data_IF_985067296798
#
_entry.id   IF_985067296798
#
_cell.length_a   1.000
_cell.length_b   1.000
_cell.length_c   1.000
_cell.angle_alpha   90.00
_cell.angle_beta   90.00
_cell.angle_gamma   90.00
#
_symmetry.space_group_name_H-M   'P 1'
#
loop_
_entity.id
_entity.type
_entity.pdbx_description
1 polymer ?
#
# COMPACT_ATOMS: atom_id res chain seq x y z
N UNK A 1 -25.05 6.26 13.90
CA UNK A 1 -25.74 5.44 13.02
C UNK A 1 -26.11 6.33 11.78
N UNK A 2 -26.90 7.36 11.56
CA UNK A 2 -27.27 7.66 10.31
C UNK A 2 -26.36 8.57 9.87
N UNK A 3 -24.98 9.08 10.64
CA UNK A 3 -23.44 10.16 9.69
C UNK A 3 -22.79 8.66 8.85
N UNK A 4 -22.64 7.91 9.73
CA UNK A 4 -22.12 6.55 8.98
C UNK A 4 -22.46 6.22 7.68
N UNK A 5 -23.76 6.00 7.46
CA UNK A 5 -24.67 5.65 6.02
C UNK A 5 -24.11 6.81 5.33
N UNK A 6 -23.76 7.58 5.21
CA UNK A 6 -24.10 9.19 4.67
C UNK A 6 -22.17 9.02 3.69
N UNK A 7 -21.31 8.77 4.86
CA UNK A 7 -20.09 8.36 4.38
C UNK A 7 -19.98 7.45 3.14
N UNK A 8 -20.62 6.26 3.72
CA UNK A 8 -20.46 5.56 3.37
C UNK A 8 -21.21 5.42 1.70
N UNK A 9 -22.23 6.07 1.52
CA UNK A 9 -22.64 6.15 0.62
C UNK A 9 -22.11 7.57 -0.42
N UNK A 10 -21.53 8.57 0.25
CA UNK A 10 -20.54 9.10 -0.62
C UNK A 10 -19.51 8.28 -1.05
N UNK A 11 -18.45 7.75 -0.22
CA UNK A 11 -17.49 6.44 -1.01
C UNK A 11 -18.21 5.85 -2.28
N UNK A 12 -19.38 5.22 -2.10
CA UNK A 12 -19.95 4.65 -2.89
C UNK A 12 -19.96 5.18 -3.92
N UNK A 13 -20.40 6.50 -4.22
CA UNK A 13 -21.02 7.32 -4.88
C UNK A 13 -19.91 8.00 -6.12
N UNK A 14 -18.59 8.10 -4.95
CA UNK A 14 -17.66 8.32 -5.71
C UNK A 14 -16.61 7.59 -6.29
N UNK A 15 -16.74 6.16 -6.59
CA UNK A 15 -16.27 4.87 -6.88
C UNK A 15 -16.90 5.09 -8.02
N UNK A 16 -18.27 5.42 -8.70
CA UNK A 16 -18.57 5.25 -9.70
C UNK A 16 -18.11 6.36 -10.90
N UNK A 17 -17.89 7.46 -10.56
CA UNK A 17 -17.74 8.27 -11.39
C UNK A 17 -16.23 7.71 -11.87
N UNK A 18 -15.17 7.29 -11.08
CA UNK A 18 -14.14 7.05 -11.55
C UNK A 18 -13.34 6.23 -12.01
N UNK A 19 -14.70 5.05 -12.24
CA UNK A 19 -14.67 4.20 -13.19
C UNK A 19 -15.24 4.57 -14.74
N UNK A 20 -15.81 5.27 -14.90
CA UNK A 20 -16.13 6.32 -16.02
C UNK A 20 -14.71 6.95 -17.00
N UNK A 21 -13.70 7.15 -15.96
CA UNK A 21 -12.55 7.84 -17.02
C UNK A 21 -11.51 6.93 -17.53
N UNK A 22 -12.16 5.59 -17.68
CA UNK A 22 -11.09 4.47 -18.14
C UNK A 22 -10.62 4.62 -19.97
N UNK A 23 -9.47 5.09 -19.97
CA UNK A 23 -9.40 5.53 -21.22
C UNK A 23 -8.33 4.39 -21.55
N UNK A 24 -8.64 3.32 -22.26
CA UNK A 24 -8.05 2.24 -22.58
C UNK A 24 -6.34 2.45 -23.03
N UNK A 25 -6.38 3.75 -23.60
CA UNK A 25 -4.42 4.10 -24.00
C UNK A 25 -3.81 4.61 -22.78
N UNK A 26 -4.69 5.07 -21.71
CA UNK A 26 -4.24 5.34 -20.59
C UNK A 26 -2.23 4.63 -20.27
N UNK A 27 -1.06 5.36 -19.94
CA UNK A 27 0.27 4.59 -20.02
C UNK A 27 0.01 5.12 -18.14
N UNK A 28 -0.80 4.98 -17.28
CA UNK A 28 -1.33 5.33 -16.17
C UNK A 28 -2.13 3.75 -15.95
N UNK A 29 -2.22 2.91 -16.75
CA UNK A 29 -3.27 1.83 -16.56
C UNK A 29 -2.28 0.50 -16.81
N UNK A 30 -1.37 0.10 -15.57
CA UNK A 30 -0.60 -1.17 -16.07
C UNK A 30 -1.23 -2.28 -15.23
N UNK A 31 -0.85 -3.37 -16.17
CA UNK A 31 -1.73 -5.22 -15.72
C UNK A 31 -1.26 -5.58 -14.76
N UNK A 32 0.25 -4.86 -14.41
CA UNK A 32 1.35 -6.28 -13.88
C UNK A 32 2.62 -5.17 -12.82
N UNK A 33 2.59 -5.33 -11.73
CA UNK A 33 3.66 -3.94 -10.91
C UNK A 33 4.62 -5.05 -10.33
N UNK A 34 5.94 -4.57 -10.29
CA UNK A 34 6.51 -5.56 -9.37
C UNK A 34 7.25 -4.52 -8.96
N UNK A 35 7.34 -4.33 -7.68
CA UNK A 35 8.47 -3.35 -6.66
C UNK A 35 9.18 -3.79 -5.76
N UNK A 36 10.06 -2.70 -5.21
CA UNK A 36 10.97 -2.69 -3.88
C UNK A 36 11.02 -1.49 -3.56
N UNK A 37 11.38 -1.49 -1.91
CA UNK A 37 10.89 -0.15 -1.05
C UNK A 37 11.33 -0.29 0.05
N UNK A 38 11.93 0.81 0.41
CA UNK A 38 13.03 0.68 1.50
C UNK A 38 12.21 2.24 2.35
N UNK A 39 12.50 2.13 3.35
CA UNK A 39 11.85 2.98 4.32
C UNK A 39 11.87 2.40 5.90
N UNK A 40 11.19 3.67 6.71
CA UNK A 40 10.90 3.80 8.06
C UNK A 40 9.08 3.00 8.50
N UNK A 41 9.49 2.53 9.86
CA UNK A 41 8.01 2.07 10.35
C UNK A 41 8.16 2.87 11.66
N UNK A 42 7.14 3.25 11.75
CA UNK A 42 7.40 4.34 13.22
C UNK A 42 5.54 4.06 14.06
N UNK A 43 6.57 2.83 15.07
CA UNK A 43 5.76 2.12 15.98
C UNK A 43 4.95 3.02 17.13
N UNK A 44 3.36 2.77 16.98
CA UNK A 44 3.13 3.37 18.46
C UNK A 44 2.65 2.07 19.48
N UNK A 45 2.86 1.56 20.22
CA UNK A 45 2.07 0.80 21.39
C UNK A 45 1.99 -0.34 20.91
N UNK A 46 3.46 -0.53 20.18
CA UNK A 46 3.75 -2.10 19.91
C UNK A 46 4.90 -2.67 20.68
N UNK A 47 4.56 -3.64 21.88
CA UNK A 47 5.29 -4.15 22.96
C UNK A 47 6.84 -4.33 22.51
N UNK A 48 7.37 -3.07 23.00
CA UNK A 48 9.01 -4.06 22.66
C UNK A 48 9.14 -3.19 21.40
N UNK A 49 8.71 -2.08 20.74
CA UNK A 49 9.00 -1.49 19.33
C UNK A 49 8.64 -0.59 19.71
N UNK A 50 9.44 1.12 20.49
CA UNK A 50 9.20 2.38 20.79
C UNK A 50 10.11 3.20 19.43
N UNK A 51 11.11 2.50 19.59
CA UNK A 51 12.19 3.45 18.20
C UNK A 51 11.58 3.55 16.87
N UNK A 52 11.70 4.36 15.97
CA UNK A 52 11.77 4.35 14.13
C UNK A 52 12.85 3.16 14.04
N UNK A 53 12.26 2.48 13.37
CA UNK A 53 13.01 0.96 13.16
C UNK A 53 13.11 1.07 11.55
N UNK A 54 13.88 0.70 10.95
CA UNK A 54 14.46 0.55 9.22
C UNK A 54 13.58 -0.44 8.59
N UNK A 55 12.83 -0.31 7.27
CA UNK A 55 12.07 -1.29 6.94
C UNK A 55 12.74 -1.53 5.22
N UNK A 56 12.79 -2.53 4.67
CA UNK A 56 12.57 -2.75 3.27
C UNK A 56 11.27 -3.67 3.18
N UNK A 57 10.43 -3.40 1.86
CA UNK A 57 9.49 -4.41 1.38
C UNK A 57 9.55 -4.90 -0.09
N UNK A 58 8.53 -5.82 -1.02
CA UNK A 58 8.53 -6.01 -2.26
C UNK A 58 6.92 -5.90 -2.06
N UNK A 59 6.55 -5.85 -3.33
CA UNK A 59 5.33 -5.28 -3.73
C UNK A 59 4.85 -5.56 -5.18
N UNK A 60 3.94 -6.46 -5.30
CA UNK A 60 3.07 -7.21 -6.52
C UNK A 60 2.45 -6.54 -6.54
N UNK A 61 1.41 -5.73 -7.75
CA UNK A 61 0.43 -5.12 -8.28
C UNK A 61 -0.25 -5.60 -9.39
N UNK A 62 -1.55 -6.17 -9.36
CA UNK A 62 -2.44 -6.59 -10.21
C UNK A 62 -3.62 -5.44 -10.99
N UNK A 63 -3.64 -4.90 -11.92
CA UNK A 63 -4.68 -4.28 -12.49
C UNK A 63 -5.77 -5.04 -12.80
N UNK A 64 -6.51 -4.62 -12.21
CA UNK A 64 -8.10 -5.72 -12.13
C UNK A 64 -9.35 -4.83 -13.25
N UNK A 65 -8.83 -3.91 -13.93
CA UNK A 65 -9.46 -3.15 -14.92
C UNK A 65 -10.13 -2.02 -14.05
N UNK A 66 -10.35 -0.42 -14.82
CA UNK A 66 -10.47 0.82 -14.29
C UNK A 66 -9.23 1.07 -14.00
N UNK A 67 -9.31 2.31 -13.18
CA UNK A 67 -8.36 3.06 -12.13
C UNK A 67 -7.77 2.06 -10.75
N UNK A 68 -8.38 0.29 -11.11
CA UNK A 68 -7.91 -0.19 -9.87
C UNK A 68 -7.25 -1.36 -9.96
N UNK A 69 -6.53 -1.43 -8.62
CA UNK A 69 -5.20 -2.74 -9.07
C UNK A 69 -5.22 -3.73 -7.58
N UNK A 70 -5.27 -4.50 -7.67
CA UNK A 70 -4.99 -5.27 -6.26
C UNK A 70 -3.33 -5.71 -5.73
N UNK A 71 -3.07 -5.45 -4.43
CA UNK A 71 -1.41 -5.11 -4.28
C UNK A 71 -0.98 -6.38 -3.28
N UNK A 72 -0.36 -7.06 -3.25
CA UNK A 72 0.43 -7.63 -2.39
C UNK A 72 1.67 -7.03 -2.01
N UNK A 73 1.72 -7.33 -0.49
CA UNK A 73 3.08 -6.32 -0.07
C UNK A 73 3.89 -7.66 1.03
N UNK A 74 4.96 -7.69 0.68
CA UNK A 74 5.83 -8.28 1.95
C UNK A 74 7.03 -7.12 2.18
N UNK A 75 6.58 -6.82 3.50
CA UNK A 75 7.42 -6.30 4.17
C UNK A 75 8.41 -6.99 5.48
N UNK A 76 9.65 -6.37 5.68
CA UNK A 76 10.57 -6.80 6.85
C UNK A 76 11.17 -5.76 7.38
N UNK A 77 11.39 -6.08 8.54
CA UNK A 77 12.19 -5.02 9.34
C UNK A 77 13.07 -5.05 10.79
N UNK A 78 14.20 -4.97 11.18
CA UNK A 78 14.44 -5.26 12.72
C UNK A 78 14.91 -3.78 13.06
N UNK A 79 14.80 -3.80 14.31
CA UNK A 79 15.50 -2.56 15.10
C UNK A 79 15.21 -2.89 16.68
N UNK A 80 16.03 -2.50 17.42
CA UNK A 80 16.12 -2.71 18.92
C UNK A 80 15.81 -3.96 19.95
N UNK A 81 16.44 -4.67 18.99
CA UNK A 81 16.10 -6.36 19.59
C UNK A 81 14.71 -6.70 18.87
N UNK A 82 13.68 -6.31 18.40
CA UNK A 82 12.54 -7.22 17.89
C UNK A 82 12.72 -6.38 15.92
N UNK A 83 12.79 -7.79 15.63
CA UNK A 83 12.36 -8.17 14.00
C UNK A 83 11.04 -8.40 13.52
N UNK A 84 10.32 -7.77 12.96
CA UNK A 84 8.94 -8.14 12.15
C UNK A 84 9.24 -8.55 10.98
N UNK A 85 8.03 -8.82 10.36
CA UNK A 85 7.62 -8.97 8.83
C UNK A 85 6.38 -9.47 8.98
N UNK A 86 5.55 -8.09 7.85
CA UNK A 86 4.34 -8.42 7.42
C UNK A 86 3.85 -9.07 5.75
N UNK A 87 2.99 -9.07 6.08
CA UNK A 87 2.09 -9.79 4.79
C UNK A 87 0.88 -8.97 4.66
N UNK A 88 0.97 -8.30 3.44
CA UNK A 88 -0.68 -7.32 3.06
C UNK A 88 -1.14 -7.60 1.89
N UNK A 89 -2.52 -7.35 1.93
CA UNK A 89 -3.18 -7.09 0.12
C UNK A 89 -4.01 -6.23 0.62
N UNK A 90 -4.04 -5.54 -0.46
CA UNK A 90 -4.58 -4.31 -0.53
C UNK A 90 -5.75 -4.23 -1.99
N UNK A 91 -6.64 -3.18 -1.55
CA UNK A 91 -7.43 -2.80 -2.88
C UNK A 91 -7.30 -1.34 -2.91
N UNK A 92 -6.30 -1.25 -4.38
CA UNK A 92 -5.76 0.43 -4.43
C UNK A 92 -6.39 1.38 -5.79
N UNK A 93 -6.63 2.30 -5.44
CA UNK A 93 -7.50 3.34 -6.69
C UNK A 93 -6.09 4.32 -6.97
N UNK A 94 -5.95 4.65 -8.18
CA UNK A 94 -5.16 5.56 -8.57
C UNK A 94 -5.42 6.95 -9.72
N UNK A 95 -5.10 7.78 -9.05
CA UNK A 95 -5.89 9.19 -9.81
C UNK A 95 -4.65 10.20 -10.82
N UNK A 96 -4.72 9.96 -11.68
CA UNK A 96 -3.53 11.09 -12.55
C UNK A 96 -4.04 12.73 -11.64
N UNK A 97 -2.84 12.82 -11.41
CA UNK A 97 -2.43 14.24 -10.59
C UNK A 97 -1.39 14.96 -11.60
N UNK A 98 -1.79 15.87 -12.77
CA UNK A 98 -0.82 16.54 -14.18
C UNK A 98 0.03 14.99 -14.20
N UNK A 99 1.49 15.08 -14.34
CA UNK A 99 2.66 14.16 -14.44
C UNK A 99 2.97 13.09 -13.23
N UNK A 100 2.19 13.11 -11.94
CA UNK A 100 1.74 12.30 -10.91
C UNK A 100 0.72 11.67 -10.78
N UNK A 101 0.71 10.48 -10.34
CA UNK A 101 -0.38 9.68 -9.67
C UNK A 101 -0.06 9.82 -8.48
N UNK A 102 -1.88 10.13 -8.19
CA UNK A 102 -1.80 9.81 -6.49
C UNK A 102 -2.44 8.46 -6.26
N UNK A 103 -1.91 7.72 -5.25
CA UNK A 103 -3.00 6.41 -5.15
C UNK A 103 -3.43 6.76 -3.86
N UNK A 104 -4.44 5.92 -3.38
CA UNK A 104 -4.91 5.24 -2.17
C UNK A 104 -5.52 4.00 -2.05
N UNK A 105 -5.56 3.66 -1.06
CA UNK A 105 -5.25 1.99 -1.01
C UNK A 105 -6.09 1.33 0.76
N UNK A 106 -6.38 0.64 0.61
CA UNK A 106 -7.23 0.11 2.23
C UNK A 106 -6.89 -1.79 1.81
N UNK A 107 -6.36 -2.47 3.01
CA UNK A 107 -6.40 -3.29 2.84
C UNK A 107 -6.36 -4.37 4.64
N UNK A 108 -5.92 -5.64 4.39
CA UNK A 108 -5.82 -6.29 5.55
C UNK A 108 -4.20 -6.89 5.88
N UNK A 109 -3.55 -6.98 6.44
CA UNK A 109 -2.02 -7.47 7.17
C UNK A 109 -2.24 -8.52 7.90
N UNK A 110 -1.27 -9.03 7.96
CA UNK A 110 -0.62 -10.26 9.11
C UNK A 110 0.43 -9.77 9.09
N UNK A 111 0.72 -9.43 10.41
CA UNK A 111 2.38 -9.03 11.10
C UNK A 111 2.59 -10.06 12.18
N UNK A 112 3.90 -10.04 12.43
CA UNK A 112 5.12 -10.95 13.04
C UNK A 112 5.92 -10.34 13.56
N UNK A 113 5.83 -10.56 15.25
CA UNK A 113 6.80 -10.06 15.51
C UNK A 113 7.55 -10.55 16.63
N UNK A 114 8.81 -10.27 16.62
CA UNK A 114 9.66 -11.70 17.32
C UNK A 114 10.70 -10.87 18.25
N UNK A 115 10.68 -10.69 19.07
CA UNK A 115 11.77 -9.84 20.46
C UNK A 115 13.02 -11.15 21.06
N UNK A 116 14.08 -10.56 21.32
CA UNK A 116 15.02 -11.37 22.37
C UNK A 116 14.94 -12.26 23.26
N UNK A 117 13.07 -11.96 23.86
CA UNK A 117 12.67 -12.56 25.11
C UNK A 117 11.38 -13.31 24.72
N UNK A 118 11.17 -13.14 23.34
CA UNK A 118 9.82 -13.98 23.39
C UNK A 118 9.92 -14.35 21.94
N UNK A 119 9.19 -15.74 21.74
CA UNK A 119 9.18 -16.04 20.24
C UNK A 119 8.57 -15.56 19.22
N UNK A 120 8.07 -16.10 18.32
CA UNK A 120 7.42 -15.43 16.81
C UNK A 120 5.37 -14.94 17.30
N UNK A 121 5.25 -14.10 17.85
CA UNK A 121 3.75 -13.75 17.68
C UNK A 121 3.36 -12.99 16.59
N UNK A 122 2.10 -13.78 15.67
CA UNK A 122 1.28 -13.32 14.65
C UNK A 122 -0.02 -12.24 15.22
N UNK A 123 -0.04 -11.53 14.52
CA UNK A 123 -0.93 -10.42 14.80
C UNK A 123 -1.64 -10.03 13.36
N UNK A 124 -3.34 -9.87 13.63
CA UNK A 124 -4.24 -9.59 12.11
C UNK A 124 -4.53 -8.07 12.27
N UNK A 125 -4.63 -7.21 11.52
CA UNK A 125 -4.46 -5.77 11.49
C UNK A 125 -5.59 -5.30 9.65
N UNK A 126 -5.62 -4.55 9.95
CA UNK A 126 -5.90 -3.63 8.87
C UNK A 126 -5.64 -2.71 8.46
N UNK A 127 -5.06 -1.74 7.35
CA UNK A 127 -4.49 -0.40 6.92
C UNK A 127 -4.64 0.32 5.97
N UNK A 128 -4.95 1.65 5.85
CA UNK A 128 -5.28 2.68 4.79
C UNK A 128 -4.02 3.17 4.81
N UNK A 129 -3.57 3.66 3.02
CA UNK A 129 -2.35 3.98 2.69
C UNK A 129 -2.87 5.11 1.63
N UNK A 130 -1.75 6.10 1.24
CA UNK A 130 -1.79 6.62 0.30
C UNK A 130 -0.34 6.91 -0.51
N UNK A 131 -0.21 7.98 -1.42
CA UNK A 131 1.06 7.82 -1.90
C UNK A 131 0.79 8.77 -3.38
N UNK A 132 2.41 8.91 -3.90
CA UNK A 132 2.71 9.34 -5.19
C UNK A 132 3.60 8.20 -5.84
N UNK A 133 3.22 8.56 -7.22
CA UNK A 133 4.00 7.44 -8.11
C UNK A 133 4.31 8.99 -9.16
N UNK A 134 5.19 8.50 -9.39
CA UNK A 134 6.44 9.74 -10.69
C UNK A 134 7.41 8.96 -11.36
N UNK A 135 6.82 9.23 -12.96
CA UNK A 135 7.25 8.40 -14.03
C UNK A 135 8.63 8.75 -14.42
N UNK A 136 9.51 7.92 -14.09
CA UNK A 136 10.86 7.90 -14.42
C UNK A 136 11.36 7.91 -16.00
N UNK A 137 10.77 6.51 -15.99
CA UNK A 137 10.52 6.18 -17.65
C UNK A 137 9.23 4.84 -18.11
N UNK A 138 9.46 4.80 -19.18
CA UNK A 138 8.18 4.48 -19.64
C UNK A 138 7.70 3.12 -18.74
N UNK A 139 9.08 1.92 -18.04
CA UNK A 139 8.39 0.73 -17.44
C UNK A 139 8.61 0.92 -16.18
N UNK A 140 9.50 2.33 -15.68
CA UNK A 140 9.99 2.15 -14.48
C UNK A 140 9.60 3.49 -13.82
N UNK A 141 9.12 3.70 -12.30
CA UNK A 141 8.58 4.68 -11.97
C UNK A 141 8.66 4.70 -10.38
N UNK A 142 8.97 5.94 -9.69
CA UNK A 142 9.20 5.68 -8.15
C UNK A 142 8.26 5.83 -7.65
N UNK A 143 7.58 5.63 -6.72
CA UNK A 143 6.80 5.31 -5.72
C UNK A 143 7.19 5.90 -4.48
N UNK A 144 6.40 6.67 -3.73
CA UNK A 144 6.52 7.38 -2.18
C UNK A 144 5.16 6.35 -1.14
N UNK A 145 4.93 6.22 -0.37
CA UNK A 145 3.69 5.78 0.43
C UNK A 145 4.24 6.46 2.15
N UNK A 146 3.12 6.19 2.15
CA UNK A 146 2.34 6.49 3.84
C UNK A 146 1.40 5.40 4.01
N UNK A 147 1.42 4.48 5.26
CA UNK A 147 0.73 3.35 5.66
C UNK A 147 0.29 3.79 6.79
N UNK A 148 -0.98 3.92 7.24
CA UNK A 148 -1.63 3.52 8.63
C UNK A 148 -1.62 1.67 8.84
N UNK A 149 -1.14 1.50 9.78
CA UNK A 149 -2.03 0.53 10.16
C UNK A 149 -2.50 0.30 11.71
N UNK A 150 -3.39 -1.01 11.01
CA UNK A 150 -4.35 -0.96 12.60
C UNK A 150 -4.42 -2.33 13.34
N UNK A 151 -4.13 -2.57 14.52
CA UNK A 151 -3.68 -3.67 15.01
C UNK A 151 -2.45 -4.25 14.93
N UNK A 152 -2.00 -4.77 16.20
CA UNK A 152 -2.06 -4.93 17.21
C UNK A 152 -1.69 -3.96 18.21
N UNK A 153 -1.33 -3.10 17.61
CA UNK A 153 -0.76 -1.26 17.78
C UNK A 153 -1.61 -0.25 16.38
N UNK A 154 -0.94 0.89 17.04
CA UNK A 154 -1.21 2.32 15.18
C UNK A 154 0.55 1.93 15.07
N UNK A 155 0.63 1.41 13.68
CA UNK A 155 2.37 1.79 13.17
C UNK A 155 1.99 2.60 11.89
N UNK A 156 2.81 3.52 11.79
CA UNK A 156 3.15 4.42 10.67
C UNK A 156 4.25 4.28 9.49
N UNK A 157 3.91 3.58 8.52
CA UNK A 157 4.80 3.13 7.38
C UNK A 157 5.45 4.55 6.39
N UNK A 158 6.99 4.61 6.10
CA UNK A 158 6.51 5.74 5.19
C UNK A 158 7.84 5.22 4.53
N UNK A 159 7.70 4.99 3.29
CA UNK A 159 8.63 4.43 2.40
C UNK A 159 8.57 4.94 1.40
N UNK A 160 9.75 4.65 0.25
CA UNK A 160 9.89 4.99 -1.25
C UNK A 160 10.73 4.17 -1.49
N UNK A 161 10.80 4.01 -2.94
CA UNK A 161 11.39 2.98 -4.22
C UNK A 161 10.56 2.90 -5.64
N UNK A 162 11.42 1.72 -6.06
CA UNK A 162 11.15 1.71 -7.79
C UNK A 162 9.94 0.63 -7.97
N UNK A 163 9.12 0.78 -8.85
CA UNK A 163 7.76 0.24 -9.47
C UNK A 163 8.36 0.04 -10.79
N UNK A 164 8.43 -1.24 -11.01
CA UNK A 164 8.56 -1.86 -12.54
C UNK A 164 6.67 -2.00 -13.23
N UNK A 165 6.05 -1.45 -13.95
CA UNK A 165 5.13 -1.16 -14.93
C UNK A 165 5.17 -2.20 -16.03
N UNK A 166 4.27 -3.12 -16.07
CA UNK A 166 4.08 -3.88 -17.76
C UNK A 166 2.76 -4.39 -17.92
N UNK A 167 2.53 -4.87 -19.01
CA UNK A 167 1.49 -4.79 -20.09
C UNK A 167 0.42 -3.68 -19.99
N UNK A 168 -0.10 -3.88 -20.89
CA UNK A 168 -1.58 -2.35 -20.93
C UNK A 168 -2.44 -3.51 -20.21
N UNK A 169 -3.53 -2.47 -19.66
CA UNK A 169 -4.91 -3.44 -18.58
C UNK A 169 -5.79 -3.10 -20.31
N UNK A 170 -5.43 -3.95 -21.39
CA UNK A 170 -6.22 -3.62 -22.67
C UNK A 170 -7.80 -5.33 -22.13
N UNK A 171 -9.04 -4.53 -21.99
CA UNK A 171 -9.91 -5.23 -21.57
C UNK A 171 -10.06 -6.38 -23.10
N UNK A 172 -10.34 -7.53 -23.34
CA UNK A 172 -10.41 -8.52 -24.26
C UNK A 172 -11.81 -8.73 -24.20
#
# INVERSE_FOLDING_TARGET
MKSFLVIFLYIFCFTQVLWAQNNENDPYNASYEFGAQIGNVLPNQVPGASEIQPQWGLRMGFGIGGAGTIEFTANAGNGEGVKWKQLSVSARMDMAIEELVGIVYIGGDVTNYETLTQEAKSFGGGHVGGGVLSIISRDLWFRLDMKFNINPGTSLFIGGGFTFRFGESGGS
#
